data_IF_869395495558
#
_entry.id   IF_869395495558
#
_cell.length_a   1.000
_cell.length_b   1.000
_cell.length_c   1.000
_cell.angle_alpha   90.00
_cell.angle_beta   90.00
_cell.angle_gamma   90.00
#
_symmetry.space_group_name_H-M   'P 1'
#
loop_
_entity.id
_entity.type
_entity.pdbx_description
1 polymer ?
#
# COMPACT_ATOMS: atom_id res chain seq x y z
N UNK A 1 -16.04 -18.20 8.23
CA UNK A 1 -16.31 -19.17 8.36
C UNK A 1 -15.19 -19.99 8.80
N UNK A 2 -14.98 -20.39 9.88
CA UNK A 2 -13.99 -21.97 10.26
C UNK A 2 -13.72 -22.80 9.54
N UNK A 3 -12.97 -23.14 8.52
CA UNK A 3 -12.56 -24.46 8.59
C UNK A 3 -11.33 -25.52 8.93
N UNK A 4 -12.17 -26.71 9.38
CA UNK A 4 -11.74 -27.48 10.21
C UNK A 4 -10.63 -28.48 9.11
N UNK A 5 -9.32 -28.70 9.24
CA UNK A 5 -8.70 -29.17 8.20
C UNK A 5 -8.36 -30.64 8.15
N UNK A 6 -8.07 -31.54 9.47
CA UNK A 6 -7.92 -32.49 9.29
C UNK A 6 -7.72 -32.66 11.25
N UNK A 7 -8.27 -33.62 11.59
CA UNK A 7 -8.40 -34.15 13.23
C UNK A 7 -7.09 -35.65 12.65
N UNK A 8 -6.41 -35.24 13.42
CA UNK A 8 -5.21 -36.37 13.43
C UNK A 8 -5.71 -37.01 14.66
N UNK A 9 -5.30 -38.63 14.78
CA UNK A 9 -5.36 -39.68 15.83
C UNK A 9 -4.31 -40.32 15.08
N UNK A 10 -3.33 -40.38 16.62
CA UNK A 10 -1.92 -41.43 16.38
C UNK A 10 -1.43 -41.22 17.81
N UNK A 11 -1.00 -42.53 18.18
CA UNK A 11 0.16 -42.43 19.26
C UNK A 11 1.09 -41.62 18.99
N UNK A 12 1.95 -41.00 20.04
CA UNK A 12 3.13 -40.42 20.15
C UNK A 12 4.27 -41.69 20.58
N UNK A 13 5.62 -40.98 19.71
CA UNK A 13 6.65 -42.31 19.75
C UNK A 13 6.87 -42.55 20.76
N UNK A 14 8.39 -42.99 21.52
CA UNK A 14 8.61 -43.72 22.51
C UNK A 14 10.01 -43.52 22.95
N UNK A 15 10.82 -42.52 22.63
CA UNK A 15 11.88 -42.19 23.17
C UNK A 15 13.00 -41.67 23.16
N UNK A 16 13.54 -40.57 23.96
CA UNK A 16 14.36 -39.48 24.25
C UNK A 16 14.86 -39.00 22.61
N UNK A 17 14.79 -37.63 22.08
CA UNK A 17 15.08 -36.89 21.57
C UNK A 17 14.74 -37.70 19.69
N UNK A 18 14.15 -38.23 19.63
CA UNK A 18 14.31 -39.40 18.87
C UNK A 18 12.84 -39.94 18.16
N UNK A 19 12.07 -39.74 19.26
CA UNK A 19 10.50 -40.42 19.00
C UNK A 19 10.21 -39.63 17.36
N UNK A 20 9.20 -40.41 16.76
CA UNK A 20 9.42 -39.88 15.08
C UNK A 20 8.28 -38.53 15.56
N UNK A 21 8.78 -37.53 15.52
CA UNK A 21 8.65 -35.88 15.54
C UNK A 21 7.58 -36.01 14.62
N UNK A 22 5.87 -35.44 14.55
CA UNK A 22 5.03 -35.88 14.02
C UNK A 22 4.92 -34.51 13.12
N UNK A 23 5.91 -34.50 12.11
CA UNK A 23 5.83 -33.10 11.22
C UNK A 23 4.46 -33.10 10.05
N UNK A 24 3.32 -31.78 10.11
CA UNK A 24 2.04 -32.05 9.92
C UNK A 24 2.60 -30.27 8.66
N UNK A 25 2.18 -30.57 7.95
CA UNK A 25 2.21 -29.73 6.75
C UNK A 25 1.12 -29.58 6.42
N UNK A 26 0.53 -27.97 6.70
CA UNK A 26 -0.69 -27.00 5.91
C UNK A 26 -0.36 -26.36 4.66
N UNK A 27 -0.48 -26.29 3.83
CA UNK A 27 -0.58 -25.21 2.96
C UNK A 27 -1.93 -24.83 2.37
N UNK A 28 -2.37 -23.42 2.66
CA UNK A 28 -3.71 -22.91 2.70
C UNK A 28 -3.90 -21.66 1.74
N UNK A 29 -4.38 -21.73 0.56
CA UNK A 29 -3.83 -20.56 -0.77
C UNK A 29 -4.77 -19.42 -0.28
N UNK A 30 -5.90 -19.64 0.65
CA UNK A 30 -7.27 -18.58 1.07
C UNK A 30 -6.82 -18.02 2.47
N UNK A 31 -6.03 -18.49 3.90
CA UNK A 31 -6.06 -18.18 4.81
C UNK A 31 -4.82 -17.92 5.56
N UNK A 32 -5.25 -16.84 7.15
CA UNK A 32 -4.08 -16.02 6.82
C UNK A 32 -3.94 -15.99 8.51
N UNK A 33 -5.17 -16.16 9.22
CA UNK A 33 -4.74 -16.80 10.74
C UNK A 33 -5.10 -18.46 11.11
N UNK A 34 -4.11 -19.04 11.37
CA UNK A 34 -4.51 -20.12 11.22
C UNK A 34 -3.91 -20.54 13.07
N UNK A 35 -5.23 -20.77 13.73
CA UNK A 35 -5.56 -21.81 15.14
C UNK A 35 -5.28 -23.10 14.95
N UNK A 36 -4.29 -23.48 15.93
CA UNK A 36 -4.27 -25.18 16.30
C UNK A 36 -4.40 -25.19 17.45
N UNK A 37 -5.53 -26.11 17.68
CA UNK A 37 -5.73 -26.91 19.28
C UNK A 37 -5.24 -28.12 19.43
N UNK A 38 -4.53 -28.44 20.50
CA UNK A 38 -4.74 -30.24 20.45
C UNK A 38 -5.56 -30.56 21.73
N UNK A 39 -5.99 -31.45 21.45
CA UNK A 39 -6.89 -31.67 22.65
C UNK A 39 -6.33 -33.48 23.03
N UNK A 40 -6.42 -33.36 23.92
CA UNK A 40 -5.92 -34.34 24.90
C UNK A 40 -7.01 -35.93 25.68
N UNK A 41 -7.03 -36.70 25.35
CA UNK A 41 -8.16 -37.56 25.96
C UNK A 41 -7.90 -37.64 27.51
N UNK A 42 -6.83 -36.99 28.28
CA UNK A 42 -6.39 -36.74 29.72
C UNK A 42 -5.85 -35.61 30.26
N UNK A 43 -5.96 -35.52 30.97
CA UNK A 43 -5.82 -33.86 31.34
C UNK A 43 -4.06 -33.70 31.86
N UNK A 44 -3.00 -34.70 31.57
CA UNK A 44 -2.02 -34.57 31.74
C UNK A 44 -0.74 -34.69 30.94
N UNK A 45 -0.83 -33.84 29.72
CA UNK A 45 -0.47 -33.67 28.37
C UNK A 45 0.64 -32.29 28.49
N UNK A 46 1.83 -32.51 28.50
CA UNK A 46 2.66 -31.12 28.51
C UNK A 46 3.66 -31.27 26.63
N UNK A 47 2.69 -30.66 25.71
CA UNK A 47 3.27 -30.28 24.62
C UNK A 47 4.32 -29.25 23.92
N UNK A 48 5.45 -29.84 23.17
CA UNK A 48 5.52 -28.15 22.85
C UNK A 48 5.28 -28.15 21.11
N UNK A 49 4.81 -27.00 20.78
CA UNK A 49 4.31 -26.94 19.41
C UNK A 49 5.63 -25.93 18.29
N UNK A 50 6.22 -26.43 17.24
CA UNK A 50 7.20 -25.50 16.86
C UNK A 50 6.25 -25.07 15.70
N UNK A 51 6.31 -23.92 14.97
CA UNK A 51 5.99 -23.95 13.81
C UNK A 51 7.31 -23.32 12.96
N UNK A 52 7.91 -24.08 12.28
CA UNK A 52 8.64 -24.02 11.28
C UNK A 52 8.27 -23.64 9.98
N UNK A 53 8.56 -22.28 9.56
CA UNK A 53 7.61 -21.35 8.19
C UNK A 53 8.78 -22.85 7.18
N UNK A 54 8.72 -21.89 6.00
CA UNK A 54 9.49 -22.68 4.56
C UNK A 54 11.02 -22.85 5.13
N UNK A 55 11.69 -22.43 6.08
CA UNK A 55 12.78 -23.01 5.89
C UNK A 55 12.97 -24.31 7.22
N UNK A 56 13.04 -25.31 6.93
CA UNK A 56 13.77 -26.32 7.42
C UNK A 56 15.07 -26.59 7.37
N UNK A 57 15.91 -26.14 8.56
CA UNK A 57 17.66 -26.07 8.53
C UNK A 57 17.40 -26.93 9.91
N UNK A 58 17.57 -27.96 10.42
CA UNK A 58 18.16 -28.37 11.19
C UNK A 58 18.85 -28.02 12.45
N UNK A 59 19.86 -26.73 11.98
CA UNK A 59 20.60 -26.25 13.01
C UNK A 59 20.68 -24.69 12.79
N UNK A 60 19.64 -24.21 12.71
CA UNK A 60 19.73 -22.52 12.88
C UNK A 60 18.72 -22.13 13.59
N UNK A 61 19.19 -21.38 14.73
CA UNK A 61 17.83 -20.16 15.62
C UNK A 61 17.40 -19.36 15.09
N UNK A 62 16.69 -19.45 14.06
CA UNK A 62 15.70 -18.97 13.14
C UNK A 62 14.09 -19.22 13.38
N UNK A 63 14.14 -20.37 14.25
CA UNK A 63 12.63 -20.83 14.29
C UNK A 63 12.11 -19.95 15.12
N UNK A 64 10.78 -18.80 14.90
CA UNK A 64 10.08 -17.92 15.29
C UNK A 64 9.60 -18.84 16.61
N UNK A 65 10.22 -19.18 18.35
CA UNK A 65 9.94 -19.76 18.95
C UNK A 65 8.89 -18.75 20.31
N UNK A 66 7.83 -19.29 19.34
CA UNK A 66 6.22 -18.72 19.89
C UNK A 66 6.13 -19.63 20.84
N UNK A 67 6.70 -19.43 22.19
CA UNK A 67 5.70 -20.10 23.30
C UNK A 67 5.86 -22.14 23.70
N UNK A 68 6.56 -21.97 25.05
CA UNK A 68 6.12 -23.29 25.88
C UNK A 68 5.03 -22.90 26.83
N UNK A 69 4.01 -24.03 26.85
CA UNK A 69 3.10 -23.76 27.49
C UNK A 69 3.17 -24.98 28.62
N UNK A 70 3.31 -24.69 29.89
CA UNK A 70 3.25 -25.80 30.84
C UNK A 70 2.26 -25.83 31.10
N UNK A 71 1.23 -26.40 30.21
CA UNK A 71 -0.78 -26.34 30.31
C UNK A 71 -0.87 -27.55 30.87
N UNK A 72 -1.45 -27.34 32.21
CA UNK A 72 -2.17 -28.35 33.23
C UNK A 72 -3.66 -28.97 32.81
N UNK A 73 -3.95 -28.47 31.61
CA UNK A 73 -4.86 -28.55 31.22
C UNK A 73 -5.82 -29.82 29.91
N UNK A 74 -6.72 -29.81 29.16
CA UNK A 74 -7.21 -30.96 28.59
C UNK A 74 -6.69 -30.45 27.03
N UNK A 75 -6.41 -29.38 26.63
CA UNK A 75 -6.15 -28.91 25.25
C UNK A 75 -5.39 -27.85 25.16
N UNK A 76 -4.47 -27.45 24.34
CA UNK A 76 -3.21 -26.20 24.24
C UNK A 76 -3.55 -26.32 22.88
N UNK A 77 -3.26 -24.70 22.46
CA UNK A 77 -3.98 -23.63 21.59
C UNK A 77 -2.88 -22.76 21.26
N UNK A 78 -2.80 -22.39 20.37
CA UNK A 78 -1.68 -21.65 19.51
C UNK A 78 -2.25 -20.97 18.15
N UNK A 79 -2.37 -19.66 17.80
CA UNK A 79 -2.85 -18.80 16.95
C UNK A 79 -1.43 -18.45 15.95
N UNK A 80 -1.46 -18.70 14.97
CA UNK A 80 0.21 -18.55 14.05
C UNK A 80 -0.64 -17.58 12.48
N UNK A 81 0.05 -16.68 12.11
CA UNK A 81 -0.31 -16.08 11.07
C UNK A 81 0.36 -16.57 9.60
N UNK A 82 -0.13 -17.00 8.76
CA UNK A 82 0.42 -17.36 7.63
C UNK A 82 0.10 -17.02 6.48
N UNK A 83 1.25 -17.10 5.23
CA UNK A 83 0.82 -16.38 3.79
C UNK A 83 -0.12 -17.30 2.91
N UNK A 84 -1.18 -16.83 2.00
CA UNK A 84 -1.09 -17.36 1.03
C UNK A 84 0.35 -17.76 0.52
N UNK A 85 0.19 -19.21 0.07
CA UNK A 85 0.62 -20.36 -0.84
C UNK A 85 2.02 -20.49 -0.20
N UNK A 86 2.12 -20.22 1.51
CA UNK A 86 2.88 -20.55 2.56
C UNK A 86 2.60 -21.91 2.94
N UNK A 87 3.72 -22.83 3.21
CA UNK A 87 3.61 -24.22 3.80
C UNK A 87 4.37 -23.88 5.58
N UNK A 88 3.00 -23.65 6.15
CA UNK A 88 3.52 -24.30 7.62
C UNK A 88 3.61 -25.91 8.31
N UNK A 89 4.77 -25.98 8.67
CA UNK A 89 5.26 -26.98 9.41
C UNK A 89 5.09 -27.34 11.02
N UNK A 90 4.40 -27.59 11.10
CA UNK A 90 4.05 -28.19 12.96
C UNK A 90 5.41 -29.18 13.69
N UNK A 91 5.79 -29.12 14.63
CA UNK A 91 6.65 -30.32 15.20
C UNK A 91 5.77 -30.30 16.69
N UNK A 92 5.48 -31.27 16.90
CA UNK A 92 4.49 -31.69 18.31
C UNK A 92 5.74 -32.63 18.62
N UNK A 93 6.13 -32.13 20.10
CA UNK A 93 7.18 -32.96 20.92
C UNK A 93 6.83 -33.09 22.37
N UNK A 94 7.59 -34.33 23.09
CA UNK A 94 6.68 -34.78 24.42
C UNK A 94 7.68 -33.46 25.79
N UNK A 95 7.40 -33.07 25.93
CA UNK A 95 8.12 -32.35 27.52
C UNK A 95 9.31 -33.36 28.38
N UNK A 96 8.33 -34.16 28.76
CA UNK A 96 9.10 -35.32 29.73
C UNK A 96 8.40 -36.30 29.59
N UNK A 97 9.13 -37.67 29.15
CA UNK A 97 8.58 -38.82 29.58
C UNK A 97 7.75 -39.47 31.01
N UNK A 98 8.17 -38.59 32.06
CA UNK A 98 7.85 -38.84 33.52
C UNK A 98 6.19 -38.33 33.39
N UNK A 99 5.48 -37.40 32.40
CA UNK A 99 4.07 -36.96 32.47
C UNK A 99 3.38 -37.84 31.51
N UNK A 100 3.75 -37.81 30.23
CA UNK A 100 2.93 -38.35 29.69
C UNK A 100 3.48 -39.82 29.25
N UNK A 101 1.99 -41.21 29.24
CA UNK A 101 2.03 -42.71 29.03
C UNK A 101 2.41 -42.38 27.43
N UNK A 102 3.23 -43.77 26.95
CA UNK A 102 3.23 -43.85 25.77
C UNK A 102 1.85 -44.64 24.86
N UNK A 103 1.61 -43.59 23.96
CA UNK A 103 0.58 -43.96 22.82
C UNK A 103 -0.47 -43.45 23.59
N UNK A 104 -0.66 -42.19 24.45
CA UNK A 104 -1.59 -41.35 24.99
C UNK A 104 -2.15 -40.78 23.29
N UNK A 105 -3.83 -40.97 23.05
CA UNK A 105 -4.24 -40.54 21.82
C UNK A 105 -4.20 -38.91 21.78
N UNK A 106 -4.12 -38.34 20.85
CA UNK A 106 -4.18 -36.88 20.86
C UNK A 106 -5.36 -36.26 19.29
N UNK A 107 -5.82 -35.08 19.62
CA UNK A 107 -6.69 -34.75 18.26
C UNK A 107 -6.36 -33.39 17.85
N UNK A 108 -5.86 -33.22 16.99
CA UNK A 108 -5.69 -31.60 16.53
C UNK A 108 -6.67 -31.20 15.23
N UNK A 109 -7.02 -30.26 16.12
CA UNK A 109 -8.05 -29.16 15.35
C UNK A 109 -7.39 -27.90 14.42
N UNK A 110 -7.25 -28.00 13.44
CA UNK A 110 -6.88 -26.48 12.41
C UNK A 110 -8.13 -25.94 12.36
N UNK A 111 -8.39 -24.69 12.45
CA UNK A 111 -9.15 -23.91 12.40
C UNK A 111 -8.60 -22.33 11.34
N UNK A 112 -8.75 -22.10 10.31
CA UNK A 112 -8.46 -21.21 9.97
C UNK A 112 -9.26 -20.19 9.92
N UNK A 113 -8.71 -18.96 9.88
CA UNK A 113 -10.08 -18.16 9.35
C UNK A 113 -9.04 -16.46 8.50
N UNK A 114 -9.85 -15.89 7.87
CA UNK A 114 -9.22 -14.90 7.36
C UNK A 114 -9.11 -13.38 7.69
N UNK A 115 -8.00 -12.72 7.18
CA UNK A 115 -8.19 -11.51 7.92
C UNK A 115 -9.37 -10.71 7.66
N UNK A 116 -9.53 -9.91 8.77
CA UNK A 116 -11.22 -9.17 8.53
C UNK A 116 -10.64 -7.65 9.26
N UNK A 117 -10.95 -6.69 8.28
CA UNK A 117 -10.67 -5.46 8.53
C UNK A 117 -11.63 -5.24 9.73
N UNK A 118 -10.94 -4.32 10.62
CA UNK A 118 -11.59 -3.84 11.82
C UNK A 118 -11.63 -5.15 12.92
N UNK A 119 -11.32 -6.28 13.06
CA UNK A 119 -10.83 -7.06 13.75
C UNK A 119 -9.60 -6.55 15.45
N UNK A 120 -9.00 -5.74 14.72
CA UNK A 120 -8.25 -4.92 16.00
C UNK A 120 -7.00 -5.68 16.08
N UNK A 121 -6.73 -6.03 14.39
CA UNK A 121 -5.46 -6.82 14.85
C UNK A 121 -4.88 -6.64 13.65
N UNK A 122 -3.70 -5.98 13.55
CA UNK A 122 -3.11 -5.13 11.90
C UNK A 122 -2.22 -6.41 11.03
N UNK A 123 -2.68 -6.95 10.27
CA UNK A 123 -1.58 -7.76 9.59
C UNK A 123 -0.53 -7.04 8.63
N UNK A 124 0.17 -6.88 8.88
CA UNK A 124 1.16 -5.56 8.24
C UNK A 124 1.24 -6.23 6.91
N UNK A 125 1.04 -7.67 6.62
CA UNK A 125 1.38 -7.47 4.57
C UNK A 125 -0.19 -7.87 3.55
N UNK A 126 -1.32 -7.38 4.44
CA UNK A 126 -2.69 -7.07 4.41
C UNK A 126 -3.29 -5.91 4.45
N UNK A 127 -2.80 -5.64 5.72
CA UNK A 127 -3.49 -4.05 5.92
C UNK A 127 -2.50 -3.23 6.87
N UNK A 128 -2.79 -1.92 6.07
CA UNK A 128 -1.93 -0.92 6.37
C UNK A 128 -2.61 -0.58 8.30
N UNK A 129 -3.44 -0.66 8.45
CA UNK A 129 -4.09 -0.05 9.74
C UNK A 129 -5.06 -1.71 10.10
N UNK A 130 -5.48 -1.45 11.21
CA UNK A 130 -6.60 -1.60 11.99
C UNK A 130 -7.22 -1.61 13.60
N UNK A 131 -7.63 -0.32 13.85
CA UNK A 131 -7.91 0.40 14.27
C UNK A 131 -9.44 -0.27 15.14
N UNK A 132 -9.73 -1.51 14.81
CA UNK A 132 -10.88 -2.95 15.49
C UNK A 132 -12.36 -1.69 14.74
N UNK A 133 -12.93 -1.31 13.64
CA UNK A 133 -13.58 -1.68 13.64
C UNK A 133 -13.60 -1.49 11.52
N UNK A 134 -15.43 -1.04 11.46
CA UNK A 134 -14.65 -1.19 9.77
C UNK A 134 -15.99 0.60 9.54
N UNK A 135 -15.86 1.58 10.36
CA UNK A 135 -16.04 2.71 10.28
C UNK A 135 -15.31 3.20 9.20
N UNK A 136 -15.71 4.76 9.00
CA UNK A 136 -14.71 5.32 8.20
C UNK A 136 -14.53 6.84 8.79
N UNK A 137 -13.83 7.86 8.42
CA UNK A 137 -13.37 9.29 8.92
C UNK A 137 -12.83 8.76 10.35
N UNK A 138 -12.00 7.81 10.74
CA UNK A 138 -11.50 7.72 12.37
C UNK A 138 -10.08 7.23 11.91
N UNK A 139 -9.51 7.15 10.50
CA UNK A 139 -8.33 7.11 10.18
C UNK A 139 -7.93 5.68 9.68
N UNK A 140 -8.52 4.40 9.91
CA UNK A 140 -8.76 3.29 9.12
C UNK A 140 -9.73 3.02 8.79
N UNK A 141 -9.92 3.37 7.23
CA UNK A 141 -10.91 2.57 6.19
C UNK A 141 -11.68 1.57 6.73
N UNK A 142 -12.60 1.10 5.59
CA UNK A 142 -13.41 -0.30 5.99
C UNK A 142 -13.03 -1.39 5.42
N UNK A 143 -11.54 -0.73 4.47
CA UNK A 143 -10.90 -2.06 3.92
C UNK A 143 -9.14 -1.99 4.45
N UNK A 144 -9.03 -1.39 5.48
CA UNK A 144 -7.93 -1.67 6.09
C UNK A 144 -7.16 -0.78 5.43
N UNK A 145 -7.16 0.18 4.52
CA UNK A 145 -6.27 1.55 4.20
C UNK A 145 -6.00 2.76 5.10
N UNK A 146 -5.02 3.74 5.25
CA UNK A 146 -5.17 4.64 5.79
C UNK A 146 -6.23 5.51 5.31
N UNK A 147 -6.60 6.46 5.92
CA UNK A 147 -7.59 6.88 5.32
C UNK A 147 -6.81 8.30 5.16
N UNK A 148 -7.10 9.30 4.10
CA UNK A 148 -6.05 10.47 3.76
C UNK A 148 -6.29 11.22 5.04
N UNK A 149 -5.31 12.10 5.04
CA UNK A 149 -4.71 13.02 6.83
C UNK A 149 -4.60 12.75 7.49
N UNK A 150 -5.02 11.16 8.06
CA UNK A 150 -4.50 10.47 8.69
C UNK A 150 -3.10 9.54 9.11
N UNK A 151 -2.58 9.85 10.23
CA UNK A 151 -1.17 8.19 10.69
C UNK A 151 -1.69 7.29 11.20
N UNK A 152 -1.64 6.40 10.99
CA UNK A 152 -1.89 5.11 12.17
C UNK A 152 -0.45 5.16 12.94
N UNK A 153 -0.31 4.56 13.93
CA UNK A 153 0.51 4.26 14.90
C UNK A 153 -0.08 2.40 15.69
N UNK A 154 0.99 1.56 15.89
CA UNK A 154 0.63 0.55 15.93
C UNK A 154 0.23 -0.02 14.88
N UNK A 155 0.75 -1.61 14.83
CA UNK A 155 -0.17 -2.38 13.94
C UNK A 155 0.68 -3.47 13.65
N UNK A 156 1.29 -4.23 14.02
CA UNK A 156 1.75 -5.93 13.74
C UNK A 156 1.12 -6.52 15.09
N UNK A 157 0.02 -7.54 14.73
CA UNK A 157 -0.44 -8.33 15.72
C UNK A 157 -1.41 -7.52 16.75
N UNK A 158 -1.53 -6.29 16.52
CA UNK A 158 -2.07 -5.72 17.90
C UNK A 158 -3.23 -4.09 17.22
N UNK A 159 -3.80 -3.44 17.65
CA UNK A 159 -5.12 -2.77 16.86
C UNK A 159 -4.18 -1.46 16.77
N UNK A 160 -4.47 -0.86 15.51
CA UNK A 160 -3.77 0.53 15.03
C UNK A 160 -4.75 1.49 16.06
N UNK A 161 -3.62 2.40 16.38
CA UNK A 161 -4.28 3.93 16.42
C UNK A 161 -4.59 4.93 15.56
N UNK A 162 -5.15 5.59 15.19
CA UNK A 162 -5.33 6.41 14.11
C UNK A 162 -5.62 8.05 14.47
N UNK A 163 -4.58 8.52 14.18
CA UNK A 163 -4.65 10.44 14.58
C UNK A 163 -4.60 11.38 13.29
N UNK A 164 -5.17 12.61 13.04
CA UNK A 164 -5.05 12.80 12.33
C UNK A 164 -3.40 13.68 11.77
N UNK A 165 -2.57 13.10 10.67
CA UNK A 165 -1.52 13.38 10.47
C UNK A 165 -0.82 14.90 10.67
N UNK A 166 0.26 15.28 11.56
CA UNK A 166 0.76 16.60 12.06
C UNK A 166 1.57 16.74 10.87
N UNK A 167 0.90 18.35 9.65
CA UNK A 167 1.29 18.82 9.65
C UNK A 167 2.71 19.84 9.82
N UNK A 168 3.77 20.01 9.52
CA UNK A 168 4.90 20.62 9.75
C UNK A 168 5.31 20.21 10.93
N UNK A 169 5.80 18.93 10.78
CA UNK A 169 6.81 18.88 11.54
C UNK A 169 8.27 17.92 11.72
N UNK A 170 8.28 18.40 9.85
CA UNK A 170 9.78 17.51 9.51
C UNK A 170 9.83 17.05 9.40
N UNK A 171 8.61 15.70 9.31
CA UNK A 171 8.89 14.26 8.83
C UNK A 171 7.65 14.14 8.40
N UNK A 172 7.59 13.18 6.99
CA UNK A 172 6.52 13.21 6.02
C UNK A 172 5.56 11.72 6.36
N UNK A 173 4.61 11.80 7.14
CA UNK A 173 3.90 10.37 7.20
C UNK A 173 2.95 10.17 5.90
N UNK A 174 3.99 8.87 5.32
CA UNK A 174 2.77 8.16 4.05
C UNK A 174 1.47 7.53 4.89
N UNK A 175 0.69 7.82 4.27
CA UNK A 175 0.28 8.04 2.89
C UNK A 175 -0.49 9.60 2.91
N UNK A 176 -0.56 9.78 3.82
CA UNK A 176 -1.02 11.41 4.35
C UNK A 176 -0.58 12.57 3.91
N UNK A 177 0.41 12.52 3.94
CA UNK A 177 1.74 13.68 3.65
C UNK A 177 1.86 13.55 1.94
N UNK A 178 2.35 14.42 1.37
CA UNK A 178 3.16 14.10 0.15
C UNK A 178 4.41 15.38 0.09
N UNK A 179 4.61 16.04 1.10
CA UNK A 179 5.47 17.35 1.50
C UNK A 179 5.39 17.05 3.06
N UNK A 180 6.45 17.86 3.79
CA UNK A 180 6.71 18.18 5.27
C UNK A 180 7.85 19.49 5.34
N UNK A 181 7.73 20.69 5.07
CA UNK A 181 8.90 21.41 4.67
C UNK A 181 8.86 22.02 6.10
N UNK A 182 8.80 21.71 7.34
CA UNK A 182 8.80 21.69 8.59
C UNK A 182 7.66 23.16 9.39
N UNK A 183 6.98 23.47 8.17
CA UNK A 183 6.00 24.23 8.66
C UNK A 183 5.14 24.20 7.82
N UNK A 184 3.71 25.45 8.03
CA UNK A 184 2.56 25.86 7.23
C UNK A 184 2.13 26.73 6.33
N UNK A 185 3.20 27.29 6.25
CA UNK A 185 2.85 28.81 5.34
C UNK A 185 2.99 28.47 4.27
N UNK A 186 1.85 28.62 3.89
CA UNK A 186 1.53 28.34 1.54
C UNK A 186 2.23 29.50 1.31
N UNK A 187 2.66 28.74 0.21
CA UNK A 187 3.14 29.62 -0.87
C UNK A 187 5.15 29.55 -1.15
N UNK A 188 5.21 28.46 -0.34
CA UNK A 188 6.27 27.71 0.01
C UNK A 188 6.68 26.22 -0.59
N UNK A 189 5.59 25.92 -0.95
CA UNK A 189 5.68 24.75 -1.83
C UNK A 189 5.16 23.51 -1.29
N UNK A 190 4.90 23.57 -0.02
CA UNK A 190 4.13 22.53 0.53
C UNK A 190 2.72 23.54 1.51
N UNK A 191 1.86 22.85 0.97
CA UNK A 191 0.40 23.54 1.41
C UNK A 191 0.48 23.27 3.10
N UNK A 192 -0.89 24.05 4.31
CA UNK A 192 -1.01 24.31 5.54
C UNK A 192 -1.78 23.09 5.48
N UNK A 193 -1.97 21.80 4.83
CA UNK A 193 -2.45 20.53 4.90
C UNK A 193 -0.97 19.27 4.55
N UNK A 194 0.00 19.80 4.11
CA UNK A 194 1.20 19.09 3.78
C UNK A 194 1.36 18.42 2.61
N UNK A 195 0.16 19.17 1.66
CA UNK A 195 0.34 18.69 -0.28
C UNK A 195 0.81 19.63 -0.99
N UNK A 196 1.87 19.01 -1.62
CA UNK A 196 2.77 19.77 -3.00
C UNK A 196 1.95 21.04 -3.74
N UNK A 197 1.89 22.25 -3.06
CA UNK A 197 1.42 23.21 -3.86
C UNK A 197 2.03 23.02 -5.32
N UNK A 198 0.68 23.90 -6.19
CA UNK A 198 0.37 23.34 -7.37
C UNK A 198 1.70 24.26 -8.23
N UNK A 199 2.80 23.85 -9.14
CA UNK A 199 3.82 24.29 -9.74
C UNK A 199 4.93 23.82 -8.72
N UNK A 200 5.31 23.22 -7.77
CA UNK A 200 5.74 22.96 -6.85
C UNK A 200 6.52 21.69 -6.84
N UNK A 201 7.79 21.07 -6.51
CA UNK A 201 7.98 20.16 -6.39
C UNK A 201 8.77 20.15 -4.99
N UNK A 202 8.60 19.08 -3.85
CA UNK A 202 9.34 18.71 -3.14
C UNK A 202 10.06 17.57 -2.75
N UNK A 203 11.20 17.62 -2.71
CA UNK A 203 12.27 16.17 -1.65
C UNK A 203 12.47 16.57 -0.73
N UNK A 204 13.47 15.20 -0.12
CA UNK A 204 13.61 15.20 0.90
C UNK A 204 12.82 15.17 2.06
N UNK A 205 13.45 14.64 3.52
CA UNK A 205 12.65 14.67 4.51
C UNK A 205 13.73 15.82 5.62
N UNK A 206 13.49 16.50 6.24
CA UNK A 206 12.13 17.79 5.81
C UNK A 206 12.07 17.82 4.46
N UNK A 207 11.18 18.03 3.90
CA UNK A 207 10.68 18.43 2.19
C UNK A 207 11.51 20.16 1.93
N UNK A 208 12.70 19.89 0.94
CA UNK A 208 13.06 21.30 0.63
C UNK A 208 12.20 21.10 -0.71
N UNK A 209 11.23 22.47 -0.83
CA UNK A 209 10.63 22.88 -1.79
C UNK A 209 10.91 23.83 -2.95
N UNK A 210 10.54 24.02 -4.13
CA UNK A 210 11.24 24.54 -5.34
C UNK A 210 10.49 24.71 -6.57
N UNK A 211 10.30 25.73 -6.66
CA UNK A 211 9.16 25.40 -8.12
C UNK A 211 9.60 24.98 -9.18
N UNK A 212 8.43 23.96 -9.76
CA UNK A 212 8.75 23.03 -11.04
C UNK A 212 9.37 24.00 -12.31
N UNK A 213 10.39 23.47 -13.30
CA UNK A 213 10.54 24.35 -14.09
C UNK A 213 9.30 24.25 -15.11
N UNK A 214 8.93 25.39 -15.22
CA UNK A 214 7.89 26.31 -16.30
C UNK A 214 8.37 27.04 -17.23
N UNK A 215 7.20 27.21 -18.53
CA UNK A 215 7.68 27.96 -19.68
C UNK A 215 6.80 29.42 -19.17
N UNK A 216 8.05 30.25 -19.69
CA UNK A 216 7.35 31.84 -19.53
C UNK A 216 8.17 32.63 -18.38
N UNK A 217 7.28 33.80 -17.66
CA UNK A 217 6.02 34.27 -18.16
C UNK A 217 5.82 34.49 -19.27
N UNK A 218 4.81 34.01 -20.25
CA UNK A 218 4.48 34.94 -21.48
C UNK A 218 3.33 35.83 -21.36
N UNK A 219 3.54 36.56 -22.41
CA UNK A 219 2.58 37.98 -22.95
C UNK A 219 1.72 37.60 -24.11
N UNK A 220 0.65 38.05 -24.62
CA UNK A 220 -0.66 38.38 -25.88
C UNK A 220 0.65 38.17 -27.14
N UNK A 221 0.72 37.31 -27.82
CA UNK A 221 1.29 37.51 -29.44
C UNK A 221 2.56 37.35 -29.07
N UNK A 222 3.55 36.30 -27.72
CA UNK A 222 4.45 36.23 -27.86
C UNK A 222 4.90 34.45 -28.12
N UNK A 223 6.11 34.81 -28.95
CA UNK A 223 6.39 33.08 -29.39
C UNK A 223 6.85 32.10 -28.33
N UNK A 224 6.03 31.31 -28.51
CA UNK A 224 6.15 29.99 -27.23
C UNK A 224 6.79 28.83 -28.36
N UNK A 225 7.53 28.71 -27.93
CA UNK A 225 8.42 27.07 -28.98
C UNK A 225 7.48 26.10 -28.67
N UNK A 226 7.62 24.89 -29.41
CA UNK A 226 6.95 23.92 -29.43
C UNK A 226 7.22 23.04 -28.41
N UNK A 227 6.78 22.94 -27.61
CA UNK A 227 7.25 21.48 -26.49
C UNK A 227 6.71 20.22 -27.17
N UNK A 228 8.35 19.35 -27.18
CA UNK A 228 8.02 18.22 -27.73
C UNK A 228 8.24 17.51 -26.89
N UNK A 229 6.88 16.02 -26.66
CA UNK A 229 7.98 15.08 -25.70
C UNK A 229 8.17 14.01 -26.59
N UNK A 230 8.53 12.99 -25.81
CA UNK A 230 9.44 11.91 -26.33
C UNK A 230 8.27 10.18 -26.25
N UNK A 231 8.82 9.07 -26.37
CA UNK A 231 7.58 7.91 -26.25
C UNK A 231 7.33 8.01 -24.89
N UNK A 232 5.95 7.86 -25.08
CA UNK A 232 4.99 7.57 -23.97
C UNK A 232 3.91 6.73 -23.91
N UNK A 233 4.02 5.83 -23.08
CA UNK A 233 3.69 4.79 -22.91
C UNK A 233 1.75 4.93 -22.93
N UNK A 234 1.08 3.51 -23.09
CA UNK A 234 -0.27 3.75 -22.31
C UNK A 234 -0.23 4.07 -21.13
N UNK A 235 -1.55 4.87 -20.74
CA UNK A 235 -1.69 5.65 -19.34
C UNK A 235 -1.07 6.09 -18.68
N UNK A 236 0.05 6.42 -19.67
CA UNK A 236 1.45 7.56 -18.86
C UNK A 236 0.69 8.76 -19.57
N UNK A 237 1.51 9.70 -18.87
CA UNK A 237 1.56 11.34 -18.80
C UNK A 237 2.08 12.10 -18.64
N UNK A 238 2.68 13.00 -19.95
CA UNK A 238 3.45 13.99 -19.42
C UNK A 238 2.92 15.38 -19.32
N UNK A 239 4.07 15.88 -18.21
CA UNK A 239 3.19 17.24 -17.62
C UNK A 239 4.18 18.63 -18.22
N UNK A 240 3.51 19.90 -19.03
CA UNK A 240 4.11 21.13 -18.71
C UNK A 240 3.69 22.19 -17.79
N UNK A 241 4.30 23.44 -17.78
CA UNK A 241 3.78 24.33 -16.53
C UNK A 241 4.02 25.59 -17.44
N UNK A 242 3.24 26.22 -17.96
CA UNK A 242 3.39 27.48 -18.80
C UNK A 242 2.87 28.42 -17.72
N UNK A 243 3.57 29.69 -17.41
CA UNK A 243 2.53 30.87 -16.78
C UNK A 243 2.58 32.25 -18.11
N UNK A 244 1.60 32.23 -17.59
CA UNK A 244 1.22 33.85 -18.17
C UNK A 244 1.58 35.26 -17.54
N UNK A 245 1.82 35.89 -17.51
CA UNK A 245 2.02 37.32 -17.13
C UNK A 245 0.94 38.35 -16.99
N UNK A 246 0.19 38.35 -18.20
CA UNK A 246 -0.96 39.34 -18.69
C UNK A 246 -2.81 37.99 -19.21
N UNK A 247 -3.66 38.45 -18.94
CA UNK A 247 -4.71 37.93 -19.64
C UNK A 247 -4.37 37.49 -20.95
N UNK A 248 -4.33 35.88 -21.86
CA UNK A 248 -4.07 35.74 -22.70
C UNK A 248 -5.39 34.95 -23.27
N UNK A 249 -5.81 35.19 -24.74
CA UNK A 249 -6.87 34.12 -25.53
C UNK A 249 -5.51 32.78 -26.06
N UNK A 250 -5.53 31.90 -25.80
CA UNK A 250 -5.07 31.10 -25.79
C UNK A 250 -5.60 29.96 -26.93
N UNK A 251 -4.96 29.37 -28.11
CA UNK A 251 -5.44 28.70 -29.07
C UNK A 251 -4.29 27.33 -29.20
N UNK A 252 -4.32 26.21 -29.66
CA UNK A 252 -2.98 25.39 -29.51
C UNK A 252 -3.37 23.99 -30.03
N UNK A 253 -2.76 23.55 -30.25
CA UNK A 253 -2.47 21.67 -30.66
C UNK A 253 -1.69 20.96 -29.97
N UNK A 254 -2.37 19.57 -29.63
CA UNK A 254 -1.46 18.69 -29.37
C UNK A 254 -1.87 17.70 -30.57
N UNK A 255 -0.31 17.05 -30.81
CA UNK A 255 -0.03 16.52 -32.29
C UNK A 255 0.29 14.92 -32.07
N UNK A 256 0.08 13.96 -32.44
CA UNK A 256 1.15 12.78 -32.27
C UNK A 256 1.72 12.71 -33.92
N UNK A 257 3.75 13.11 -33.42
CA UNK A 257 4.74 13.40 -35.18
C UNK A 257 4.79 12.33 -35.11
N UNK A 258 4.94 11.31 -34.50
CA UNK A 258 5.64 9.70 -35.05
C UNK A 258 4.83 8.98 -34.44
N UNK A 259 4.81 7.70 -35.17
CA UNK A 259 3.43 6.71 -34.25
C UNK A 259 2.15 6.67 -35.26
N UNK A 260 1.35 5.63 -34.83
CA UNK A 260 0.01 5.22 -34.69
C UNK A 260 -0.85 5.98 -33.63
N UNK A 261 -0.54 6.09 -32.70
CA UNK A 261 -1.02 6.20 -30.98
C UNK A 261 -1.87 7.62 -31.05
N UNK A 262 -2.59 7.71 -30.24
CA UNK A 262 -3.22 8.75 -29.41
C UNK A 262 -2.99 9.45 -27.85
N UNK A 263 -3.30 10.32 -27.84
CA UNK A 263 -2.89 11.29 -26.79
C UNK A 263 -4.15 12.53 -26.36
N UNK A 264 -4.85 12.39 -24.99
CA UNK A 264 -5.27 13.19 -25.21
C UNK A 264 -4.89 14.26 -24.52
N UNK A 265 -5.15 15.65 -24.40
CA UNK A 265 -4.67 16.45 -23.94
C UNK A 265 -5.73 17.41 -22.71
N UNK A 266 -5.09 17.34 -21.39
CA UNK A 266 -6.17 17.93 -20.64
C UNK A 266 -5.37 19.41 -19.72
N UNK A 267 -6.33 20.61 -19.56
CA UNK A 267 -5.88 21.82 -18.89
C UNK A 267 -5.87 22.36 -17.68
N UNK A 268 -5.15 22.50 -16.58
CA UNK A 268 -5.75 22.72 -15.11
C UNK A 268 -4.88 24.53 -15.06
N UNK A 269 -6.28 25.27 -14.29
CA UNK A 269 -5.30 26.04 -13.44
C UNK A 269 -4.81 25.59 -12.71
N UNK A 270 -4.28 26.86 -11.32
CA UNK A 270 -3.39 26.73 -10.17
C UNK A 270 -4.18 26.24 -9.26
N UNK A 271 -5.60 26.26 -8.91
CA UNK A 271 -6.78 25.78 -8.08
C UNK A 271 -7.35 24.12 -8.53
N UNK A 272 -6.37 23.74 -9.48
CA UNK A 272 -7.02 22.36 -9.87
C UNK A 272 -8.51 22.32 -10.70
N UNK A 273 -8.83 23.48 -10.94
CA UNK A 273 -9.93 23.14 -12.12
C UNK A 273 -9.71 22.94 -13.34
N UNK A 274 -10.20 21.59 -13.68
CA UNK A 274 -9.91 21.47 -15.61
C UNK A 274 -10.78 22.51 -16.45
N UNK A 275 -9.81 23.51 -17.39
CA UNK A 275 -10.29 24.19 -17.72
C UNK A 275 -10.61 23.36 -19.31
N UNK A 276 -10.13 22.84 -20.17
CA UNK A 276 -9.92 21.98 -20.99
C UNK A 276 -9.88 20.45 -20.80
N UNK A 277 -10.79 19.59 -21.70
CA UNK A 277 -10.53 18.36 -21.99
C UNK A 277 -11.18 17.99 -23.26
N UNK A 278 -9.87 17.37 -24.08
CA UNK A 278 -9.80 17.14 -25.29
C UNK A 278 -9.58 15.52 -25.30
N UNK A 279 -10.34 14.62 -26.00
CA UNK A 279 -10.12 13.26 -26.04
C UNK A 279 -10.79 12.94 -27.52
N UNK A 280 -10.81 13.53 -28.55
CA UNK A 280 -10.84 13.17 -30.11
C UNK A 280 -9.74 12.12 -30.32
N UNK A 281 -9.59 11.52 -31.42
CA UNK A 281 -8.93 10.06 -31.84
C UNK A 281 -7.72 9.95 -32.48
N UNK A 282 -7.33 11.77 -32.77
CA UNK A 282 -6.51 12.16 -33.74
C UNK A 282 -5.88 13.20 -33.44
N UNK A 283 -6.19 14.71 -33.60
CA UNK A 283 -5.53 15.92 -32.87
C UNK A 283 -6.01 16.53 -31.99
N UNK A 284 -5.68 16.88 -30.86
CA UNK A 284 -6.17 18.13 -29.85
C UNK A 284 -6.38 18.97 -29.97
N UNK A 285 -7.35 19.87 -30.90
CA UNK A 285 -7.27 21.31 -31.53
C UNK A 285 -8.13 21.85 -30.97
N UNK A 286 -7.53 23.13 -29.89
CA UNK A 286 -8.65 24.50 -29.52
C UNK A 286 -8.54 25.59 -30.04
N UNK A 287 -9.60 26.14 -29.56
CA UNK A 287 -9.10 28.11 -30.23
C UNK A 287 -9.86 28.76 -29.33
N UNK A 288 -9.32 29.71 -29.09
CA UNK A 288 -10.19 31.05 -28.20
C UNK A 288 -10.16 30.68 -26.80
N UNK A 289 -9.26 29.96 -26.00
CA UNK A 289 -9.36 29.96 -24.39
C UNK A 289 -9.13 30.94 -24.00
N UNK A 290 -9.70 31.59 -23.19
CA UNK A 290 -9.39 32.41 -22.45
C UNK A 290 -9.24 32.38 -21.16
N UNK A 291 -8.04 32.98 -20.68
CA UNK A 291 -7.17 32.36 -19.47
C UNK A 291 -6.70 33.97 -18.72
N UNK A 292 -6.80 33.74 -17.63
CA UNK A 292 -6.41 34.82 -16.89
C UNK A 292 -4.76 35.23 -16.71
N UNK A 293 -4.39 35.95 -16.24
CA UNK A 293 -2.51 35.73 -16.11
C UNK A 293 -2.55 34.65 -15.04
N UNK A 294 -1.78 33.83 -14.79
CA UNK A 294 -1.83 32.84 -14.21
C UNK A 294 -0.37 31.53 -14.30
N UNK A 295 -0.57 30.61 -13.45
CA UNK A 295 0.41 29.14 -14.01
C UNK A 295 -0.73 28.17 -14.43
N UNK A 296 -0.35 27.22 -15.61
CA UNK A 296 -1.59 26.33 -16.05
C UNK A 296 -0.37 25.14 -16.16
N UNK A 297 -1.15 23.96 -16.03
CA UNK A 297 -0.28 22.83 -16.14
C UNK A 297 -1.69 22.11 -17.77
N UNK A 298 -0.63 21.47 -18.42
CA UNK A 298 -1.12 20.79 -19.47
C UNK A 298 -0.25 19.27 -19.19
N UNK A 299 -1.04 18.62 -19.29
CA UNK A 299 -0.85 17.31 -19.41
C UNK A 299 -1.25 16.50 -21.30
N UNK A 300 -0.63 15.87 -21.87
CA UNK A 300 -0.48 15.05 -23.03
C UNK A 300 -0.50 13.09 -22.35
N UNK A 301 -1.85 13.03 -22.14
CA UNK A 301 -2.07 11.36 -21.76
C UNK A 301 -2.37 10.63 -22.58
N UNK A 302 -1.38 9.82 -22.50
CA UNK A 302 -1.32 8.49 -23.86
C UNK A 302 -2.35 7.42 -23.74
N UNK A 303 -3.26 7.32 -24.62
CA UNK A 303 -4.69 6.38 -24.72
C UNK A 303 -3.71 5.05 -25.17
N UNK A 304 -2.52 4.93 -26.68
CA UNK A 304 -1.70 3.77 -26.57
C UNK A 304 -0.38 4.45 -26.95
N UNK A 305 0.75 3.29 -26.64
CA UNK A 305 1.83 3.86 -27.07
C UNK A 305 2.07 4.52 -28.52
N UNK A 306 2.50 5.85 -27.81
CA UNK A 306 2.72 7.09 -28.62
C UNK A 306 4.55 6.96 -28.78
N UNK A 307 5.53 7.34 -30.28
CA UNK A 307 6.78 7.50 -30.24
C UNK A 307 7.08 8.88 -30.08
N UNK A 308 6.44 9.80 -30.44
CA UNK A 308 7.09 11.20 -30.28
C UNK A 308 5.36 12.02 -30.36
N UNK A 309 5.23 12.99 -29.98
CA UNK A 309 4.33 14.40 -30.18
C UNK A 309 4.57 15.84 -29.77
N UNK A 310 4.14 16.70 -30.17
CA UNK A 310 4.18 17.82 -29.98
C UNK A 310 2.71 19.00 -29.80
N UNK A 311 3.16 19.55 -28.71
CA UNK A 311 2.45 20.59 -27.99
C UNK A 311 2.63 22.26 -28.46
N UNK A 312 1.46 22.18 -29.76
CA UNK A 312 2.24 24.10 -29.82
C UNK A 312 0.91 24.81 -29.22
N UNK A 313 1.16 26.18 -29.50
CA UNK A 313 0.89 27.10 -28.60
C UNK A 313 0.73 28.35 -29.30
N UNK A 314 -0.42 29.03 -28.83
CA UNK A 314 -0.69 30.46 -29.71
C UNK A 314 -1.40 31.13 -28.95
N UNK A 315 -0.58 33.06 -28.65
CA UNK A 315 -1.26 33.46 -27.77
C UNK A 315 -2.05 34.78 -28.59
N UNK A 316 -3.44 35.41 -28.17
CA UNK A 316 -3.29 36.48 -28.68
C UNK A 316 -3.95 37.29 -27.73
N UNK A 317 -4.25 38.99 -27.27
CA UNK A 317 -5.19 39.51 -26.85
C UNK A 317 -6.59 39.60 -26.74
N UNK A 318 -6.92 39.20 -25.59
CA UNK A 318 -8.36 39.27 -24.83
C UNK A 318 -9.79 39.67 -26.20
#
# INVERSE_FOLDING_TARGET
GSRVYNNYRGPLGTQHYGAEERIIGFADPAFNHVTITVHFDNNVADLDLFNYGDRVSCGDQEAEVYHFSNGTGPSERERLLTRPDQTSWLVIDQYDESEMAPGVPYEIEVTCTPVVCGDGITESWAEACDDGNEDAGDGCSPTCEIEPDFQCVGGINQRSMCSPAPCGDSAIQQPAESCDDGGREPGDGCDASCREEFGYVCEGEPSVCGRRPFRGPYVPGEVIEPMRGGPLAIHHADFWYVEFSADVVLSGALRVTVGIGNADLTIWNAEGAVLELHRDVRDEVWQDLRLPAGLYKFAAIAWSDIDRYTLTLETAAP
#
